data_IF_538326623140
#
_entry.id   IF_538326623140
#
_cell.length_a   1.000
_cell.length_b   1.000
_cell.length_c   1.000
_cell.angle_alpha   90.00
_cell.angle_beta   90.00
_cell.angle_gamma   90.00
#
_symmetry.space_group_name_H-M   'P 1'
#
loop_
_entity.id
_entity.type
_entity.pdbx_description
1 polymer ?
#
# COMPACT_ATOMS: atom_id res chain seq x y z
N UNK A 1 -10.30 -9.37 1.65
CA UNK A 1 -10.46 -8.84 0.00
C UNK A 1 -9.29 -7.76 -0.07
N UNK A 2 -9.56 -6.47 0.61
CA UNK A 2 -8.64 -5.18 0.85
C UNK A 2 -7.28 -5.40 1.27
N UNK A 3 -6.60 -6.27 2.28
CA UNK A 3 -5.54 -6.22 2.45
C UNK A 3 -4.85 -7.18 1.49
N UNK A 4 -5.13 -8.08 0.58
CA UNK A 4 -4.88 -9.28 -0.27
C UNK A 4 -4.50 -8.16 -1.46
N UNK A 5 -5.12 -7.24 -1.68
CA UNK A 5 -5.39 -6.44 -2.89
C UNK A 5 -4.58 -5.64 -2.86
N UNK A 6 -4.28 -4.85 -1.88
CA UNK A 6 -2.89 -3.57 -1.49
C UNK A 6 -1.35 -4.56 -1.70
N UNK A 7 -1.54 -5.42 -1.07
CA UNK A 7 0.05 -6.48 -0.72
C UNK A 7 0.06 -6.95 -2.56
N UNK A 8 -1.30 -7.11 -3.19
CA UNK A 8 -0.65 -7.80 -4.31
C UNK A 8 -0.61 -6.48 -5.27
N UNK A 9 -0.78 -5.40 -5.00
CA UNK A 9 -0.52 -4.30 -5.84
C UNK A 9 0.81 -3.70 -5.81
N UNK A 10 1.25 -4.01 -4.48
CA UNK A 10 2.86 -3.06 -4.20
C UNK A 10 4.13 -4.52 -5.08
N UNK A 11 3.46 -6.20 -4.93
CA UNK A 11 3.81 -7.01 -5.17
C UNK A 11 4.39 -6.90 -6.70
N UNK A 12 3.07 -6.31 -7.30
CA UNK A 12 3.02 -6.62 -9.17
C UNK A 12 3.64 -5.10 -9.51
N UNK A 13 3.85 -3.99 -8.87
CA UNK A 13 4.72 -2.92 -8.93
C UNK A 13 6.14 -2.95 -9.38
N UNK A 14 6.67 -2.04 -9.72
CA UNK A 14 8.22 -2.24 -10.00
C UNK A 14 9.26 -2.34 -9.11
N UNK A 15 10.25 -3.35 -8.97
CA UNK A 15 10.99 -2.92 -7.93
C UNK A 15 10.74 -3.38 -6.70
N UNK A 16 9.04 -3.92 -6.48
CA UNK A 16 8.21 -4.11 -5.06
C UNK A 16 7.98 -2.75 -4.52
N UNK A 17 8.27 -1.95 -5.31
CA UNK A 17 7.82 -0.37 -4.77
C UNK A 17 6.63 -0.16 -5.02
N UNK A 18 5.53 0.68 -4.53
CA UNK A 18 4.31 1.54 -4.92
C UNK A 18 4.31 2.55 -4.16
N UNK A 19 4.48 3.90 -5.27
CA UNK A 19 4.23 5.40 -4.55
C UNK A 19 2.98 5.52 -3.58
N UNK A 20 2.60 6.00 -2.53
CA UNK A 20 1.60 6.24 -1.68
C UNK A 20 0.48 6.85 -2.33
N UNK A 21 0.85 8.22 -2.84
CA UNK A 21 0.00 8.95 -3.78
C UNK A 21 -0.58 8.02 -5.10
N UNK A 22 -0.06 7.45 -5.47
CA UNK A 22 -0.88 6.40 -6.55
C UNK A 22 -2.00 5.54 -6.16
N UNK A 23 -1.36 4.80 -4.86
CA UNK A 23 -2.47 4.19 -4.13
C UNK A 23 -3.83 4.68 -3.79
N UNK A 24 -3.55 6.13 -3.15
CA UNK A 24 -4.64 7.18 -2.58
C UNK A 24 -5.31 7.83 -3.96
N UNK A 25 -4.73 7.64 -5.05
CA UNK A 25 -5.22 8.56 -6.06
C UNK A 25 -6.71 7.73 -6.75
N UNK A 26 -6.47 6.03 -6.85
CA UNK A 26 -7.38 5.17 -7.22
C UNK A 26 -8.75 5.25 -6.97
N UNK A 27 -9.70 5.92 -7.79
CA UNK A 27 -11.06 6.49 -7.30
C UNK A 27 -12.21 5.53 -6.59
N UNK A 28 -11.52 4.33 -6.72
CA UNK A 28 -12.59 3.26 -5.75
C UNK A 28 -11.52 2.24 -4.50
N UNK A 29 -10.18 3.02 -5.11
CA UNK A 29 -9.67 2.07 -4.10
C UNK A 29 -9.33 0.64 -3.86
N UNK A 30 -8.44 -0.49 -3.44
CA UNK A 30 -8.39 -1.64 -3.23
C UNK A 30 -9.89 -2.42 -3.56
N UNK A 31 -9.63 -3.29 -4.27
CA UNK A 31 -11.13 -4.44 -4.17
C UNK A 31 -11.52 -4.99 -3.00
N UNK A 32 -12.80 -4.50 -2.13
CA UNK A 32 -13.09 -4.85 -0.41
C UNK A 32 -12.45 -3.85 0.68
N UNK A 33 -11.74 -2.71 0.31
CA UNK A 33 -11.72 -2.03 0.93
C UNK A 33 -13.15 -0.57 1.44
N UNK A 34 -13.72 -1.78 2.23
CA UNK A 34 -15.38 -0.91 3.05
C UNK A 34 -14.64 0.36 3.46
N UNK A 35 -13.61 0.31 4.45
CA UNK A 35 -13.29 1.64 5.27
C UNK A 35 -11.78 2.65 4.69
N UNK A 36 -12.21 1.98 3.50
CA UNK A 36 -11.26 3.08 2.57
C UNK A 36 -9.59 2.49 2.94
N UNK A 37 -9.28 3.35 1.59
CA UNK A 37 -7.26 2.41 1.42
C UNK A 37 -6.70 3.24 2.92
N UNK A 38 -6.67 4.43 3.38
CA UNK A 38 -6.39 4.82 4.57
C UNK A 38 -5.99 3.74 5.43
N UNK A 39 -7.47 3.47 5.77
CA UNK A 39 -7.55 2.12 7.01
C UNK A 39 -7.00 0.72 6.95
N UNK A 40 -6.61 0.70 5.33
CA UNK A 40 -6.07 -0.40 5.08
C UNK A 40 -4.55 -0.55 4.94
N UNK A 41 -3.78 0.88 5.17
CA UNK A 41 -2.47 0.86 4.82
C UNK A 41 -2.45 1.23 6.28
N UNK A 42 -3.11 2.09 7.25
CA UNK A 42 -2.91 1.85 8.59
C UNK A 42 -2.38 0.33 9.45
N UNK A 43 -3.66 -1.01 9.01
CA UNK A 43 -3.09 -1.83 9.55
C UNK A 43 -2.28 -2.60 8.74
N UNK A 44 -1.86 -2.53 7.47
CA UNK A 44 -1.00 -3.01 6.91
C UNK A 44 0.57 -2.49 7.53
N UNK A 45 0.88 -1.49 7.75
CA UNK A 45 2.05 -0.69 8.17
C UNK A 45 1.74 -1.19 9.67
N UNK A 46 0.58 -1.36 10.78
CA UNK A 46 1.04 -1.67 11.78
C UNK A 46 1.38 -3.29 12.06
N UNK A 47 0.70 -3.84 11.21
CA UNK A 47 0.82 -5.17 10.97
C UNK A 47 2.32 -5.43 10.66
N UNK A 48 2.79 -4.61 10.13
CA UNK A 48 4.88 -4.34 9.64
C UNK A 48 4.77 -5.78 8.49
N UNK A 49 3.53 -5.62 7.49
CA UNK A 49 3.64 -6.48 6.44
C UNK A 49 3.82 -5.12 5.27
N UNK A 50 3.76 -4.30 5.63
CA UNK A 50 4.53 -3.08 4.53
C UNK A 50 5.72 -2.43 5.46
N UNK A 51 6.18 -1.50 4.41
CA UNK A 51 6.60 -0.58 5.25
C UNK A 51 6.99 0.96 4.56
N UNK A 52 6.38 2.20 5.01
CA UNK A 52 6.89 3.34 4.62
C UNK A 52 8.11 4.14 4.27
N UNK A 53 8.21 4.38 3.17
CA UNK A 53 10.05 5.08 3.30
C UNK A 53 9.87 6.10 2.56
N UNK A 54 10.09 7.14 2.80
CA UNK A 54 10.14 8.94 3.01
C UNK A 54 11.63 8.78 1.60
N UNK A 55 10.90 9.12 0.68
CA UNK A 55 11.69 9.80 -0.93
C UNK A 55 11.49 11.08 -1.61
N UNK A 56 12.19 12.19 -2.20
CA UNK A 56 12.16 13.27 -2.31
C UNK A 56 10.45 13.75 -3.20
N UNK A 57 9.91 12.48 -3.77
CA UNK A 57 8.50 12.55 -3.91
C UNK A 57 7.59 12.29 -3.68
N UNK A 58 7.92 11.90 -2.35
CA UNK A 58 7.01 11.47 -1.02
C UNK A 58 6.64 9.93 -0.85
N UNK A 59 5.82 9.53 0.19
CA UNK A 59 6.50 8.27 0.96
C UNK A 59 6.02 6.92 -0.52
N UNK A 60 6.82 6.17 -0.02
CA UNK A 60 6.84 4.99 -1.16
C UNK A 60 6.63 3.64 -0.48
N UNK A 61 5.63 2.82 -0.60
CA UNK A 61 5.20 1.86 -0.01
C UNK A 61 6.26 0.73 -0.22
N UNK A 62 6.42 -0.56 0.66
CA UNK A 62 7.51 -1.86 -0.08
C UNK A 62 6.97 -2.92 0.69
N UNK A 63 6.60 -4.24 0.70
CA UNK A 63 6.63 -4.74 1.07
C UNK A 63 7.93 -5.16 2.43
N UNK A 64 7.06 -5.16 3.72
CA UNK A 64 8.49 -6.08 4.58
C UNK A 64 9.06 -7.30 4.53
N UNK A 65 10.11 -7.39 3.93
CA UNK A 65 10.49 -8.75 4.06
C UNK A 65 10.66 -9.39 5.09
N UNK A 66 10.23 -10.51 5.50
CA UNK A 66 10.62 -11.52 6.73
C UNK A 66 12.03 -11.39 6.99
#
# INVERSE_FOLDING_TARGET
AGRRAVLGAVRRARLRELPLGELLRQPRGPPGARLGVGYLLHDLLGAQLLRSIPTASGPMLRLAEP
#
